data_IF_744102481714
#
_entry.id   IF_744102481714
#
_cell.length_a   1.000
_cell.length_b   1.000
_cell.length_c   1.000
_cell.angle_alpha   90.00
_cell.angle_beta   90.00
_cell.angle_gamma   90.00
#
_symmetry.space_group_name_H-M   'P 1'
#
loop_
_entity.id
_entity.type
_entity.pdbx_description
1 polymer ?
#
# COMPACT_ATOMS: atom_id res chain seq x y z
N UNK A 1 -42.25 -27.18 -51.75
CA UNK A 1 -41.88 -27.88 -50.83
C UNK A 1 -40.46 -26.88 -50.39
N UNK A 2 -40.45 -25.30 -50.02
CA UNK A 2 -39.39 -24.83 -49.66
C UNK A 2 -38.84 -24.12 -48.55
N UNK A 3 -39.85 -24.00 -47.52
CA UNK A 3 -40.32 -23.79 -46.57
C UNK A 3 -39.34 -24.52 -45.04
N UNK A 4 -39.33 -25.76 -45.49
CA UNK A 4 -38.59 -26.42 -44.30
C UNK A 4 -37.24 -26.59 -44.05
N UNK A 5 -36.74 -26.21 -45.46
CA UNK A 5 -34.97 -26.14 -45.41
C UNK A 5 -34.05 -24.50 -44.94
N UNK A 6 -35.38 -23.70 -45.01
CA UNK A 6 -34.83 -22.28 -44.39
C UNK A 6 -34.77 -22.65 -42.93
N UNK A 7 -35.95 -23.38 -42.07
CA UNK A 7 -35.60 -23.49 -41.08
C UNK A 7 -34.49 -23.96 -40.14
N UNK A 8 -34.27 -25.34 -40.80
CA UNK A 8 -33.19 -26.26 -40.35
C UNK A 8 -31.75 -25.57 -40.95
N UNK A 9 -31.96 -24.77 -41.89
CA UNK A 9 -30.66 -23.89 -41.94
C UNK A 9 -30.51 -22.93 -40.75
N UNK A 10 -30.90 -21.95 -40.45
CA UNK A 10 -30.78 -20.92 -39.89
C UNK A 10 -30.80 -21.69 -38.20
N UNK A 11 -31.49 -22.77 -37.84
CA UNK A 11 -31.53 -23.47 -36.70
C UNK A 11 -29.68 -24.29 -36.26
N UNK A 12 -29.34 -24.70 -37.50
CA UNK A 12 -27.56 -24.90 -37.91
C UNK A 12 -27.01 -23.76 -37.41
N UNK A 13 -27.04 -22.68 -38.13
CA UNK A 13 -26.45 -21.50 -37.64
C UNK A 13 -26.18 -20.95 -36.17
N UNK A 14 -27.20 -20.91 -35.94
CA UNK A 14 -27.59 -20.59 -34.14
C UNK A 14 -27.00 -21.25 -33.22
N UNK A 15 -26.93 -23.04 -33.73
CA UNK A 15 -26.22 -23.40 -32.90
C UNK A 15 -24.59 -23.63 -33.10
N UNK A 16 -24.12 -23.48 -34.31
CA UNK A 16 -22.71 -23.03 -34.45
C UNK A 16 -22.26 -21.59 -34.10
N UNK A 17 -22.83 -20.21 -33.77
CA UNK A 17 -22.55 -19.22 -33.24
C UNK A 17 -22.88 -19.65 -31.64
N UNK A 18 -23.70 -20.44 -31.23
CA UNK A 18 -23.48 -20.69 -29.85
C UNK A 18 -22.09 -21.22 -29.66
N UNK A 19 -21.88 -22.45 -30.19
CA UNK A 19 -20.78 -23.15 -29.85
C UNK A 19 -19.73 -22.26 -30.03
N UNK A 20 -19.36 -21.71 -31.56
CA UNK A 20 -18.25 -20.68 -31.72
C UNK A 20 -18.24 -19.58 -30.48
N UNK A 21 -19.29 -19.30 -29.60
CA UNK A 21 -19.48 -18.37 -29.00
C UNK A 21 -18.58 -18.98 -27.60
N UNK A 22 -19.35 -20.01 -27.31
CA UNK A 22 -18.86 -20.54 -26.24
C UNK A 22 -17.48 -21.61 -26.00
N UNK A 23 -16.76 -21.23 -27.56
CA UNK A 23 -15.89 -22.28 -27.45
C UNK A 23 -14.63 -21.15 -27.81
N UNK A 24 -15.44 -19.27 -27.93
CA UNK A 24 -14.67 -18.45 -27.86
C UNK A 24 -14.03 -17.91 -26.48
N UNK A 25 -15.32 -18.26 -25.73
CA UNK A 25 -15.22 -18.08 -23.98
C UNK A 25 -14.36 -19.07 -23.55
N UNK A 26 -14.76 -19.99 -24.11
CA UNK A 26 -13.57 -21.24 -22.90
C UNK A 26 -12.10 -20.36 -23.49
N UNK A 27 -12.07 -20.53 -24.64
CA UNK A 27 -10.24 -19.88 -24.93
C UNK A 27 -9.76 -18.68 -24.69
N UNK A 28 -10.72 -17.63 -24.30
CA UNK A 28 -11.02 -16.60 -23.82
C UNK A 28 -10.34 -16.97 -21.82
N UNK A 29 -11.15 -17.41 -21.33
CA UNK A 29 -10.88 -18.23 -19.99
C UNK A 29 -9.65 -18.98 -20.16
N UNK A 30 -9.33 -19.57 -20.63
CA UNK A 30 -7.71 -20.49 -20.76
C UNK A 30 -7.14 -19.81 -21.03
N UNK A 31 -6.73 -18.66 -21.85
CA UNK A 31 -5.53 -17.88 -22.04
C UNK A 31 -5.37 -16.58 -21.25
N UNK A 32 -6.39 -15.89 -20.84
CA UNK A 32 -6.25 -15.24 -19.13
C UNK A 32 -5.78 -16.30 -17.78
N UNK A 33 -5.83 -17.74 -17.89
CA UNK A 33 -5.30 -18.61 -16.67
C UNK A 33 -3.85 -18.86 -17.28
N UNK A 34 -3.94 -18.97 -18.54
CA UNK A 34 -2.47 -19.05 -18.86
C UNK A 34 -1.42 -18.14 -18.58
N UNK A 35 -1.64 -16.63 -19.09
CA UNK A 35 -1.12 -15.38 -18.61
C UNK A 35 -0.79 -15.34 -17.13
N UNK A 36 -1.89 -15.62 -16.16
CA UNK A 36 -1.30 -15.47 -14.80
C UNK A 36 -0.41 -16.74 -14.68
N UNK A 37 -0.55 -17.63 -14.72
CA UNK A 37 0.05 -18.96 -14.38
C UNK A 37 1.86 -18.49 -15.17
N UNK A 38 2.16 -18.68 -15.88
CA UNK A 38 2.96 -17.68 -16.87
C UNK A 38 3.78 -16.70 -15.75
N UNK A 39 2.85 -15.93 -15.24
CA UNK A 39 3.69 -14.42 -14.62
C UNK A 39 3.93 -14.85 -13.30
N UNK A 40 3.53 -16.18 -12.76
CA UNK A 40 3.67 -16.92 -11.66
C UNK A 40 4.63 -17.60 -11.73
N UNK A 41 5.04 -18.30 -12.68
CA UNK A 41 6.29 -18.52 -13.06
C UNK A 41 7.68 -17.79 -12.80
N UNK A 42 7.62 -16.31 -13.25
CA UNK A 42 8.44 -15.36 -13.44
C UNK A 42 8.71 -15.00 -11.70
N UNK A 43 7.61 -15.38 -11.00
CA UNK A 43 7.65 -14.52 -9.67
C UNK A 43 9.55 -15.05 -8.83
N UNK A 44 9.89 -14.11 -7.90
CA UNK A 44 11.25 -14.31 -7.05
C UNK A 44 11.36 -14.46 -5.84
N UNK A 45 12.01 -15.56 -5.29
CA UNK A 45 11.85 -16.01 -3.94
C UNK A 45 12.36 -14.74 -3.15
N UNK A 46 12.25 -13.47 -3.23
CA UNK A 46 12.58 -12.26 -2.71
C UNK A 46 11.71 -11.47 -2.22
N UNK A 47 12.00 -10.79 -0.88
CA UNK A 47 11.04 -9.57 -0.53
C UNK A 47 10.04 -8.76 -1.70
N UNK A 48 9.33 -8.18 -1.43
CA UNK A 48 9.01 -6.89 -2.25
C UNK A 48 7.15 -6.56 -2.05
N UNK A 49 6.78 -5.67 -2.92
CA UNK A 49 5.47 -5.27 -2.76
C UNK A 49 4.75 -5.85 -3.99
N UNK A 50 3.53 -6.46 -4.05
CA UNK A 50 2.48 -7.21 -5.02
C UNK A 50 1.44 -6.00 -5.28
N UNK A 51 0.98 -5.67 -6.38
CA UNK A 51 -0.09 -4.54 -6.92
C UNK A 51 -1.06 -5.72 -7.87
N UNK A 52 -2.38 -6.07 -7.09
CA UNK A 52 -3.24 -6.86 -7.66
C UNK A 52 -4.50 -6.07 -8.81
N UNK A 53 -4.31 -6.31 -10.18
CA UNK A 53 -5.37 -5.62 -10.77
C UNK A 53 -7.03 -5.75 -11.47
N UNK A 54 -7.51 -5.58 -11.66
CA UNK A 54 -9.16 -5.48 -12.58
C UNK A 54 -8.75 -5.45 -14.04
N UNK A 55 -9.89 -6.29 -15.04
CA UNK A 55 -9.66 -6.40 -16.19
C UNK A 55 -9.35 -5.22 -16.74
N UNK A 56 -9.90 -3.77 -15.75
CA UNK A 56 -9.29 -2.53 -16.32
C UNK A 56 -7.96 -1.87 -15.94
N UNK A 57 -7.28 -2.90 -15.81
CA UNK A 57 -5.61 -2.53 -15.64
C UNK A 57 -5.63 -1.58 -13.90
N UNK A 58 -7.03 -1.52 -13.19
CA UNK A 58 -6.99 -0.34 -12.09
C UNK A 58 -6.58 -1.28 -10.62
N UNK A 59 -5.94 -0.92 -10.00
CA UNK A 59 -5.42 -1.64 -8.86
C UNK A 59 -6.34 -1.55 -7.77
N UNK A 60 -6.71 -2.90 -7.55
CA UNK A 60 -7.86 -3.11 -6.64
C UNK A 60 -7.38 -3.74 -5.12
N UNK A 61 -5.92 -3.88 -5.09
CA UNK A 61 -5.54 -4.57 -3.81
C UNK A 61 -3.54 -4.15 -4.15
N UNK A 62 -3.15 -3.81 -2.98
CA UNK A 62 -1.58 -3.78 -2.57
C UNK A 62 -1.52 -4.51 -1.63
N UNK A 63 -0.13 -5.64 -1.40
CA UNK A 63 0.00 -5.96 -0.24
C UNK A 63 2.12 -5.80 -0.21
N UNK A 64 2.47 -6.44 0.56
CA UNK A 64 3.69 -6.68 0.93
C UNK A 64 4.09 -8.67 0.89
N UNK A 65 5.36 -8.71 0.59
CA UNK A 65 5.76 -10.46 1.20
C UNK A 65 7.01 -10.07 1.36
N UNK A 66 7.33 -11.12 2.24
CA UNK A 66 8.74 -11.72 2.63
C UNK A 66 9.45 -12.49 1.54
N UNK A 67 8.44 -13.47 0.83
CA UNK A 67 8.71 -14.24 -0.29
C UNK A 67 7.47 -14.16 -1.30
N UNK A 68 7.66 -13.44 -2.59
CA UNK A 68 6.86 -12.96 -3.31
C UNK A 68 6.12 -14.01 -3.77
N UNK A 69 7.05 -14.85 -4.50
CA UNK A 69 6.64 -15.78 -4.82
C UNK A 69 5.48 -17.01 -4.07
N UNK A 70 5.87 -17.59 -2.91
CA UNK A 70 5.15 -18.10 -2.13
C UNK A 70 3.87 -17.12 -1.51
N UNK A 71 3.85 -15.79 -0.96
CA UNK A 71 2.79 -15.02 -1.14
C UNK A 71 1.81 -14.87 -2.31
N UNK A 72 2.22 -14.04 -3.30
CA UNK A 72 1.31 -14.10 -4.68
C UNK A 72 0.65 -15.97 -4.92
N UNK A 73 1.33 -16.82 -5.45
CA UNK A 73 0.68 -17.93 -5.65
C UNK A 73 -0.38 -18.50 -4.68
N UNK A 74 -0.15 -18.15 -3.41
CA UNK A 74 -0.99 -18.94 -2.79
C UNK A 74 -2.29 -18.48 -3.09
N UNK A 75 -3.36 -17.44 -3.72
CA UNK A 75 -3.87 -16.38 -4.22
C UNK A 75 -4.43 -17.50 -4.80
N UNK A 76 -4.25 -18.12 -5.49
CA UNK A 76 -4.69 -19.31 -7.26
C UNK A 76 -4.64 -20.57 -6.42
N UNK A 77 -3.56 -20.51 -5.97
CA UNK A 77 -3.74 -22.01 -5.33
C UNK A 77 -4.39 -22.72 -4.56
N UNK A 78 -4.60 -21.82 -3.41
CA UNK A 78 -5.33 -22.38 -2.61
C UNK A 78 -7.03 -21.82 -2.67
N UNK A 79 -7.60 -22.37 -1.48
CA UNK A 79 -9.16 -22.17 -1.31
C UNK A 79 -9.32 -20.91 -0.82
N UNK A 80 -9.77 -19.90 -0.68
CA UNK A 80 -10.14 -18.97 0.00
C UNK A 80 -11.32 -18.44 0.40
N UNK A 81 -11.79 -17.74 1.74
CA UNK A 81 -13.05 -17.61 1.57
C UNK A 81 -13.00 -16.17 2.07
N UNK A 82 -14.75 -15.61 2.21
CA UNK A 82 -14.89 -14.49 2.38
C UNK A 82 -14.28 -13.17 1.43
N UNK A 83 -14.04 -11.97 1.76
CA UNK A 83 -13.06 -11.34 1.21
C UNK A 83 -12.04 -11.18 0.34
N UNK A 84 -11.19 -11.98 0.70
CA UNK A 84 -10.05 -12.59 0.09
C UNK A 84 -10.42 -13.40 -1.17
N UNK A 85 -11.46 -14.60 -1.47
CA UNK A 85 -11.96 -14.86 -2.61
C UNK A 85 -12.83 -14.09 -3.61
N UNK A 86 -13.42 -13.11 -2.90
CA UNK A 86 -14.07 -11.70 -3.71
C UNK A 86 -13.10 -11.24 -4.50
N UNK A 87 -12.11 -10.66 -4.00
CA UNK A 87 -10.85 -10.22 -4.11
C UNK A 87 -10.46 -10.89 -5.68
N UNK A 88 -9.77 -11.92 -5.56
CA UNK A 88 -9.49 -12.88 -6.03
C UNK A 88 -10.21 -12.97 -7.54
N UNK A 89 -11.47 -13.58 -7.11
CA UNK A 89 -12.41 -13.10 -8.22
C UNK A 89 -12.28 -12.08 -9.01
N UNK A 90 -11.64 -10.60 -8.94
CA UNK A 90 -11.88 -9.43 -9.69
C UNK A 90 -10.21 -9.54 -10.20
N UNK A 91 -9.11 -10.56 -9.93
CA UNK A 91 -7.91 -10.22 -10.50
C UNK A 91 -7.84 -10.96 -11.75
N UNK A 92 -7.66 -9.44 -12.52
CA UNK A 92 -7.34 -10.05 -14.15
C UNK A 92 -5.43 -9.78 -14.40
N UNK A 93 -4.91 -9.43 -13.72
CA UNK A 93 -3.43 -9.15 -13.60
C UNK A 93 -3.11 -9.01 -12.12
N UNK A 94 -1.42 -9.05 -12.25
CA UNK A 94 -0.87 -8.48 -10.91
C UNK A 94 0.88 -7.86 -11.35
N UNK A 95 1.30 -7.09 -10.92
CA UNK A 95 2.53 -6.63 -10.87
C UNK A 95 3.09 -6.90 -9.86
N UNK A 96 4.17 -6.42 -9.56
CA UNK A 96 5.41 -7.33 -8.12
C UNK A 96 6.85 -5.93 -8.23
N UNK A 97 7.11 -5.23 -7.63
CA UNK A 97 8.41 -4.77 -7.17
C UNK A 97 9.46 -5.28 -6.47
N UNK A 98 9.91 -6.04 -6.28
CA UNK A 98 11.34 -6.65 -5.77
C UNK A 98 12.41 -5.46 -4.76
N UNK A 99 12.33 -5.85 -3.74
CA UNK A 99 12.85 -4.45 -2.51
C UNK A 99 14.19 -5.45 -1.68
N UNK A 100 15.27 -5.27 -1.21
CA UNK A 100 16.08 -5.41 -0.59
C UNK A 100 15.95 -6.07 0.89
N UNK A 101 15.03 -5.50 1.39
CA UNK A 101 14.68 -5.57 2.94
C UNK A 101 13.28 -5.99 2.88
N UNK A 102 12.61 -6.70 4.15
CA UNK A 102 11.47 -6.61 4.89
C UNK A 102 10.70 -5.23 4.86
N UNK A 103 11.54 -4.26 5.48
CA UNK A 103 11.43 -3.06 5.89
C UNK A 103 11.29 -2.01 4.24
N UNK A 104 11.70 -2.08 3.53
CA UNK A 104 11.78 -1.67 2.31
C UNK A 104 10.39 -2.02 1.45
N UNK A 105 9.96 -3.22 1.45
CA UNK A 105 8.59 -3.94 0.80
C UNK A 105 7.51 -3.14 1.71
N UNK A 106 6.70 -3.21 2.63
CA UNK A 106 6.65 -2.77 4.33
C UNK A 106 6.23 -1.23 3.72
N UNK A 107 7.51 -0.20 3.31
CA UNK A 107 7.34 1.33 3.45
C UNK A 107 6.36 1.25 2.00
N UNK A 108 7.20 0.51 0.83
CA UNK A 108 7.13 0.59 -0.60
C UNK A 108 5.37 0.04 -0.74
N UNK A 109 4.62 -0.66 0.20
CA UNK A 109 3.37 -0.95 0.44
C UNK A 109 2.32 0.07 0.88
N UNK A 110 2.73 0.42 1.90
CA UNK A 110 2.42 2.05 2.75
C UNK A 110 2.23 3.11 1.19
N UNK A 111 3.36 3.57 0.79
CA UNK A 111 3.22 4.20 0.28
C UNK A 111 2.52 4.04 -1.55
N UNK A 112 2.31 2.80 -1.54
CA UNK A 112 1.48 2.48 -2.69
C UNK A 112 -0.17 2.54 -2.37
N UNK A 113 -0.42 1.95 -1.26
CA UNK A 113 -1.77 1.96 -0.61
C UNK A 113 -2.20 3.68 -0.78
N UNK A 114 -1.33 4.29 0.05
CA UNK A 114 -1.98 5.75 0.31
C UNK A 114 -2.12 6.57 -1.57
N UNK A 115 -1.17 6.93 -2.23
CA UNK A 115 -1.19 6.72 -3.64
C UNK A 115 -2.32 6.33 -4.45
N UNK A 116 -2.81 5.38 -4.32
CA UNK A 116 -3.89 4.10 -5.46
C UNK A 116 -4.89 4.49 -4.03
N UNK A 117 -5.24 3.80 -2.95
CA UNK A 117 -6.81 3.82 -2.23
C UNK A 117 -7.12 2.84 -2.85
N UNK A 118 -6.35 1.92 -2.81
CA UNK A 118 -7.22 0.15 -3.10
C UNK A 118 -8.34 0.03 -2.99
N UNK A 119 -9.22 -0.34 -3.55
CA UNK A 119 -11.10 -0.95 -3.01
C UNK A 119 -10.56 -2.00 -1.66
N UNK A 120 -9.65 -2.45 -2.07
CA UNK A 120 -10.18 -3.75 -1.05
C UNK A 120 -8.82 -3.89 0.15
N UNK A 121 -7.77 -2.85 -0.04
CA UNK A 121 -7.00 -2.36 1.25
C UNK A 121 -8.02 -1.45 2.01
N UNK A 122 -8.84 -1.99 3.21
CA UNK A 122 -9.42 -1.29 4.01
C UNK A 122 -8.63 -0.71 5.59
N UNK A 123 -7.44 -1.05 6.11
CA UNK A 123 -6.88 -1.11 6.87
C UNK A 123 -5.92 0.26 5.48
N UNK A 124 -5.26 0.83 6.37
CA UNK A 124 -4.42 2.49 5.77
C UNK A 124 -4.96 2.99 4.89
N UNK A 125 -6.23 3.03 4.43
CA UNK A 125 -6.87 4.73 3.70
C UNK A 125 -7.26 5.70 4.41
N UNK A 126 -7.63 5.60 5.57
CA UNK A 126 -7.74 6.79 6.25
C UNK A 126 -7.00 7.05 7.62
N UNK A 127 -5.89 7.96 7.46
CA UNK A 127 -5.25 7.89 8.26
C UNK A 127 -3.66 6.97 8.05
N UNK A 128 -2.36 7.02 8.17
CA UNK A 128 -1.54 6.26 8.31
C UNK A 128 -1.56 4.56 8.60
N UNK A 129 -2.15 4.58 9.73
CA UNK A 129 -2.44 3.24 10.68
C UNK A 129 -0.98 3.03 11.21
N UNK A 130 0.13 3.43 10.85
CA UNK A 130 1.68 3.86 11.47
C UNK A 130 1.81 5.20 12.50
N UNK A 131 2.83 4.58 13.24
CA UNK A 131 3.03 5.63 13.92
C UNK A 131 3.87 6.50 13.44
N UNK A 132 3.68 7.93 13.74
CA UNK A 132 4.95 9.22 13.30
C UNK A 132 5.29 9.48 14.54
N UNK A 133 6.32 10.03 14.61
CA UNK A 133 6.42 11.35 15.13
C UNK A 133 6.53 12.44 14.75
N UNK A 134 6.02 12.89 15.81
CA UNK A 134 5.69 14.79 15.24
C UNK A 134 6.27 15.28 16.16
N UNK A 135 7.20 16.60 15.59
CA UNK A 135 7.34 17.70 16.58
C UNK A 135 6.35 18.73 16.03
N UNK A 136 5.94 19.29 17.01
CA UNK A 136 5.00 20.40 17.22
C UNK A 136 5.35 21.56 16.88
N UNK A 137 4.77 22.47 15.77
CA UNK A 137 4.97 24.37 15.49
C UNK A 137 4.50 24.78 16.44
N UNK A 138 4.72 25.01 17.67
CA UNK A 138 4.53 26.17 18.55
C UNK A 138 5.73 26.61 19.02
N UNK A 139 5.69 27.56 20.26
CA UNK A 139 6.87 28.86 20.78
C UNK A 139 8.11 27.00 21.26
N UNK A 140 7.14 26.45 21.97
CA UNK A 140 8.19 25.27 22.63
C UNK A 140 7.50 23.92 22.08
N UNK A 141 8.14 23.61 21.23
CA UNK A 141 8.19 22.19 20.64
C UNK A 141 7.71 21.09 21.05
N UNK A 142 7.07 20.27 20.72
CA UNK A 142 6.80 18.91 21.82
C UNK A 142 7.16 17.75 20.57
N UNK A 143 7.42 16.65 21.30
CA UNK A 143 7.51 15.54 20.54
C UNK A 143 6.30 14.56 20.96
N UNK A 144 5.72 14.39 19.78
CA UNK A 144 4.08 13.43 19.74
C UNK A 144 4.55 12.16 18.75
N UNK A 145 3.78 11.05 19.39
CA UNK A 145 3.53 10.04 18.64
C UNK A 145 2.22 10.13 18.34
N UNK A 146 1.96 10.24 16.53
CA UNK A 146 0.46 9.96 16.25
C UNK A 146 0.48 9.10 14.94
N UNK A 147 -0.95 8.59 14.81
CA UNK A 147 -1.21 7.67 13.62
C UNK A 147 -1.94 8.34 12.10
N UNK A 148 -1.46 10.01 12.50
CA UNK A 148 -2.38 10.75 11.50
C UNK A 148 -1.41 12.19 11.29
N UNK A 149 -1.03 12.31 10.26
CA UNK A 149 -0.66 13.26 9.44
C UNK A 149 -1.54 14.45 9.06
N UNK A 150 -0.90 16.37 10.15
CA UNK A 150 -2.27 16.93 9.79
C UNK A 150 -1.01 17.70 9.01
N UNK A 151 -2.03 18.91 8.39
CA UNK A 151 -0.96 20.18 7.84
C UNK A 151 -1.31 21.38 8.51
N UNK A 152 -0.79 20.90 9.86
CA UNK A 152 -0.53 22.04 11.38
C UNK A 152 0.50 22.47 11.55
N UNK A 153 1.60 22.80 10.05
CA UNK A 153 2.80 23.14 10.53
C UNK A 153 3.80 22.20 10.88
N UNK A 154 3.31 21.21 11.58
CA UNK A 154 4.45 20.43 12.39
C UNK A 154 5.11 19.25 11.61
N UNK A 155 6.47 19.11 12.08
CA UNK A 155 7.34 18.09 11.06
C UNK A 155 6.88 16.89 11.11
N UNK A 156 6.88 15.54 10.40
CA UNK A 156 6.38 14.11 10.71
C UNK A 156 7.86 13.67 10.61
N UNK A 157 8.05 12.66 11.04
CA UNK A 157 8.93 11.77 10.92
C UNK A 157 8.65 9.81 10.89
N UNK A 158 8.61 9.49 9.87
CA UNK A 158 8.65 7.75 9.98
C UNK A 158 7.43 7.71 8.12
N UNK A 159 6.89 6.87 7.92
CA UNK A 159 5.91 6.05 8.83
C UNK A 159 6.97 4.72 9.85
N UNK A 160 7.01 4.62 11.36
CA UNK A 160 7.66 3.36 11.88
C UNK A 160 6.91 2.32 12.06
N UNK A 161 7.40 1.01 11.65
CA UNK A 161 6.84 -0.13 11.57
C UNK A 161 6.07 -0.24 12.88
N UNK A 162 6.38 -0.45 13.72
CA UNK A 162 5.30 -0.33 14.99
C UNK A 162 5.04 1.14 15.88
N UNK A 163 4.32 0.81 17.24
CA UNK A 163 4.38 2.13 17.87
C UNK A 163 5.92 1.81 19.13
N UNK A 164 6.15 0.61 19.49
CA UNK A 164 7.63 0.22 19.67
C UNK A 164 9.16 1.33 19.25
N UNK A 165 8.82 1.30 18.08
CA UNK A 165 9.93 1.21 17.14
C UNK A 165 10.02 3.28 17.20
N UNK A 166 8.76 3.36 17.26
CA UNK A 166 8.79 4.98 17.14
C UNK A 166 8.96 5.81 18.69
N UNK A 167 8.89 4.79 19.63
CA UNK A 167 8.86 5.57 21.31
C UNK A 167 10.76 4.99 21.91
N UNK A 168 11.51 4.39 21.05
CA UNK A 168 12.22 3.87 21.29
C UNK A 168 13.10 5.35 20.48
N UNK A 169 13.00 5.10 19.03
CA UNK A 169 13.46 6.48 18.57
C UNK A 169 13.45 7.90 19.34
N UNK A 170 11.99 8.22 19.88
CA UNK A 170 11.18 9.21 20.68
C UNK A 170 12.51 9.43 21.58
N UNK A 171 12.55 8.45 22.27
CA UNK A 171 13.72 8.35 23.85
C UNK A 171 15.02 8.51 23.44
N UNK A 172 15.21 8.08 22.30
CA UNK A 172 16.54 8.18 22.19
C UNK A 172 16.80 9.99 21.82
N UNK A 173 15.73 10.67 20.72
CA UNK A 173 15.72 11.89 20.43
C UNK A 173 15.46 12.96 21.92
N UNK A 174 14.87 12.59 22.68
CA UNK A 174 14.69 13.04 23.77
C UNK A 174 15.96 13.53 24.71
N UNK A 175 16.59 12.18 24.23
CA UNK A 175 18.29 12.36 25.42
C UNK A 175 18.97 13.11 24.79
N UNK A 176 19.35 13.50 23.27
CA UNK A 176 20.25 14.22 22.55
C UNK A 176 19.62 15.79 22.58
N UNK A 177 18.20 15.45 22.57
CA UNK A 177 17.93 17.31 22.43
C UNK A 177 16.60 17.08 23.60
N UNK A 178 16.93 18.41 24.60
CA UNK A 178 16.08 19.01 25.18
C UNK A 178 14.79 19.38 24.95
N UNK A 179 14.09 18.49 24.73
CA UNK A 179 12.38 18.70 24.31
C UNK A 179 11.78 18.90 25.20
N UNK A 180 10.40 19.52 25.09
CA UNK A 180 9.35 19.71 26.15
C UNK A 180 8.73 18.61 26.55
N UNK A 181 8.91 18.33 27.58
CA UNK A 181 8.10 16.48 27.73
C UNK A 181 6.92 16.52 28.65
N UNK A 182 6.80 18.03 28.80
CA UNK A 182 4.97 18.30 29.96
C UNK A 182 4.28 18.66 29.02
N UNK A 183 3.04 18.72 29.34
CA UNK A 183 1.64 19.40 28.84
C UNK A 183 1.39 20.45 29.76
N UNK A 184 2.29 21.31 29.75
CA UNK A 184 1.78 22.47 30.78
C UNK A 184 2.75 23.45 30.95
N UNK A 185 2.85 24.66 31.11
CA UNK A 185 3.63 25.78 31.34
C UNK A 185 3.96 25.86 32.91
N UNK A 186 5.11 24.81 33.53
CA UNK A 186 5.57 24.92 34.50
C UNK A 186 6.61 26.09 35.63
N UNK A 187 5.76 27.17 35.30
CA UNK A 187 6.16 28.23 35.57
C UNK A 187 7.89 28.58 35.64
N UNK A 188 8.54 27.75 35.52
CA UNK A 188 10.14 27.63 35.13
C UNK A 188 10.52 28.19 33.85
N UNK A 189 11.63 29.33 33.61
CA UNK A 189 12.39 29.31 32.62
C UNK A 189 13.15 27.88 32.27
N UNK A 190 12.91 27.72 30.33
CA UNK A 190 13.97 26.27 30.14
C UNK A 190 15.30 27.67 29.96
N UNK A 191 16.12 27.87 31.04
CA UNK A 191 17.21 28.77 30.93
C UNK A 191 18.28 28.23 30.16
N UNK A 192 18.01 27.28 28.54
CA UNK A 192 19.10 26.96 28.17
C UNK A 192 18.64 26.25 26.65
N UNK A 193 17.63 26.40 26.09
CA UNK A 193 17.34 26.02 24.93
C UNK A 193 16.60 27.24 23.71
N UNK A 194 16.32 28.32 23.77
CA UNK A 194 15.87 29.40 23.11
C UNK A 194 17.05 29.86 21.99
N UNK A 195 18.45 29.47 22.95
CA UNK A 195 19.59 30.05 21.18
C UNK A 195 20.01 28.98 20.59
N UNK A 196 20.27 27.34 21.04
CA UNK A 196 20.38 26.66 20.30
C UNK A 196 19.76 25.67 18.94
N UNK A 197 18.31 25.50 19.46
CA UNK A 197 17.54 25.43 18.24
C UNK A 197 17.68 25.78 17.27
N UNK A 198 17.10 27.73 17.45
CA UNK A 198 17.05 28.92 16.27
C UNK A 198 18.77 28.54 15.78
N UNK A 199 19.62 28.27 16.27
CA UNK A 199 20.71 28.57 15.22
C UNK A 199 21.13 27.21 14.54
N UNK A 200 21.04 26.20 14.81
CA UNK A 200 21.81 24.70 14.04
C UNK A 200 20.75 24.19 13.62
N UNK A 201 18.99 24.32 13.58
CA UNK A 201 18.28 23.57 12.56
C UNK A 201 18.26 24.53 11.34
N UNK A 202 18.91 25.57 11.06
CA UNK A 202 19.32 25.64 9.69
C UNK A 202 19.87 25.25 8.94
N UNK A 203 21.23 25.52 9.87
CA UNK A 203 22.74 25.34 9.54
C UNK A 203 23.25 23.76 9.47
N UNK A 204 22.35 22.97 10.06
CA UNK A 204 22.58 21.05 10.06
C UNK A 204 22.43 20.44 8.68
N UNK A 205 21.91 21.07 7.84
CA UNK A 205 21.14 20.73 6.58
C UNK A 205 19.98 19.60 6.99
N UNK A 206 20.03 18.51 7.70
CA UNK A 206 19.33 17.14 8.18
C UNK A 206 18.20 17.62 8.02
N UNK A 207 17.34 18.74 7.61
CA UNK A 207 16.01 18.34 7.94
C UNK A 207 15.34 19.59 6.33
N UNK A 208 16.09 19.40 5.38
CA UNK A 208 15.52 19.49 4.40
C UNK A 208 14.73 18.92 3.08
N UNK A 209 13.43 18.17 3.92
CA UNK A 209 12.43 17.41 2.78
C UNK A 209 11.21 17.55 3.26
N UNK A 210 10.86 18.54 3.24
CA UNK A 210 9.22 18.70 3.42
C UNK A 210 8.44 18.01 2.63
N UNK A 211 7.96 17.18 3.19
CA UNK A 211 7.25 16.17 2.67
C UNK A 211 5.91 17.04 2.59
N UNK A 212 5.31 17.17 1.89
CA UNK A 212 4.25 17.80 1.20
C UNK A 212 3.48 16.78 1.14
N UNK A 213 2.16 16.23 1.86
CA UNK A 213 1.36 15.40 1.80
C UNK A 213 0.56 15.49 1.21
N UNK A 214 -0.25 14.38 0.02
CA UNK A 214 -0.67 14.40 -1.10
C UNK A 214 -1.83 15.37 -1.12
N UNK A 215 -2.24 16.52 -2.18
CA UNK A 215 -3.16 16.48 -2.51
C UNK A 215 -4.33 16.25 -2.40
#
# INVERSE_FOLDING_TARGET
>A
MPSLIKAACLQSIFRIFIMLGEHLFYKEITMASAHIEHKLSLLPDLPGSYQMKDINGKIIYVGKAKNLKNRVRSYFKSSHDGKVAAMVSQVADFDFIVTSTDKEAFLLEITLIQKYQPYYNIKLKKGTGYPYIKITHERDPKIEITGTIRKDGGYYFGPYPNVYAAQETMHFIQKVYPLRRCNGYQGRPWLGIITWVSVWVPASGLFRKRIHGPN
#
